data_IF_211396061512
#
_entry.id   IF_211396061512
#
_cell.length_a   1.000
_cell.length_b   1.000
_cell.length_c   1.000
_cell.angle_alpha   90.00
_cell.angle_beta   90.00
_cell.angle_gamma   90.00
#
_symmetry.space_group_name_H-M   'P 1'
#
loop_
_entity.id
_entity.type
_entity.pdbx_description
1 polymer ?
#
# COMPACT_ATOMS: atom_id res chain seq x y z
N UNK A 1 -31.66 11.09 -19.44
CA UNK A 1 -30.49 11.26 -19.34
C UNK A 1 -29.58 12.19 -19.17
N UNK A 2 -28.51 12.10 -17.96
CA UNK A 2 -27.84 13.24 -17.61
C UNK A 2 -27.03 13.89 -18.86
N UNK A 3 -27.27 15.13 -18.53
CA UNK A 3 -26.11 16.19 -19.73
C UNK A 3 -24.87 15.42 -19.42
N UNK A 4 -24.48 15.50 -20.73
CA UNK A 4 -22.93 14.99 -21.31
C UNK A 4 -22.03 16.28 -19.98
N UNK A 5 -22.49 17.17 -19.99
CA UNK A 5 -21.87 18.60 -19.25
C UNK A 5 -21.81 17.91 -17.90
N UNK A 6 -22.75 17.38 -17.31
CA UNK A 6 -22.45 16.95 -15.33
C UNK A 6 -21.68 15.68 -15.03
N UNK A 7 -21.34 14.98 -16.17
CA UNK A 7 -20.67 14.28 -16.37
C UNK A 7 -18.95 14.30 -16.03
N UNK A 8 -18.28 15.32 -16.98
CA UNK A 8 -17.70 16.08 -17.24
C UNK A 8 -17.34 16.90 -16.06
N UNK A 9 -18.10 17.50 -15.71
CA UNK A 9 -17.62 18.45 -14.59
C UNK A 9 -17.31 17.48 -13.07
N UNK A 10 -18.01 16.56 -13.02
CA UNK A 10 -17.42 15.47 -11.70
C UNK A 10 -16.63 15.01 -12.05
N UNK A 11 -16.08 14.42 -13.28
CA UNK A 11 -14.57 14.24 -13.24
C UNK A 11 -14.19 14.70 -13.24
N UNK A 12 -13.87 16.10 -13.50
CA UNK A 12 -12.66 17.26 -13.43
C UNK A 12 -12.46 17.40 -11.62
N UNK A 13 -14.03 17.50 -11.37
CA UNK A 13 -14.00 17.44 -9.34
C UNK A 13 -13.09 16.40 -8.79
N UNK A 14 -13.28 15.09 -9.41
CA UNK A 14 -12.76 13.90 -9.02
C UNK A 14 -11.14 14.04 -9.36
N UNK A 15 -10.87 14.04 -10.36
CA UNK A 15 -9.06 14.32 -11.16
C UNK A 15 -8.77 15.25 -10.13
N UNK A 16 -9.32 16.42 -9.96
CA UNK A 16 -8.70 17.63 -9.37
C UNK A 16 -8.06 17.18 -7.67
N UNK A 17 -9.36 16.66 -6.87
CA UNK A 17 -8.94 16.09 -5.61
C UNK A 17 -8.36 15.10 -5.48
N UNK A 18 -7.82 14.33 -6.91
CA UNK A 18 -7.23 13.10 -6.50
C UNK A 18 -5.52 13.71 -6.82
N UNK A 19 -5.51 14.36 -7.34
CA UNK A 19 -4.12 15.53 -8.03
C UNK A 19 -3.77 16.12 -6.18
N UNK A 20 -4.75 16.64 -6.00
CA UNK A 20 -4.44 17.54 -4.42
C UNK A 20 -4.26 16.42 -3.59
N UNK A 21 -4.81 15.53 -3.19
CA UNK A 21 -4.72 14.27 -2.10
C UNK A 21 -3.18 13.65 -2.32
N UNK A 22 -2.90 13.40 -3.56
CA UNK A 22 -1.64 12.84 -3.94
C UNK A 22 0.01 13.57 -3.38
N UNK A 23 -0.60 14.50 -4.09
CA UNK A 23 0.58 15.78 -3.66
C UNK A 23 0.51 16.10 -1.77
N UNK A 24 -0.38 16.42 -1.43
CA UNK A 24 -0.38 16.23 -0.03
C UNK A 24 0.69 15.00 0.25
N UNK A 25 -0.02 14.21 -0.01
CA UNK A 25 0.85 12.40 0.37
C UNK A 25 2.18 12.27 0.08
N UNK A 26 2.36 12.77 -1.41
CA UNK A 26 3.94 12.85 -1.29
C UNK A 26 4.64 13.72 -0.50
N UNK A 27 4.41 14.94 0.18
CA UNK A 27 4.65 16.01 1.01
C UNK A 27 4.90 15.11 1.93
N UNK A 28 4.03 14.99 2.84
CA UNK A 28 3.92 14.78 3.67
C UNK A 28 4.98 13.40 4.06
N UNK A 29 4.93 12.53 2.98
CA UNK A 29 5.73 10.92 3.09
C UNK A 29 7.26 11.45 2.66
N UNK A 30 7.59 12.58 1.87
CA UNK A 30 8.92 12.89 2.06
C UNK A 30 9.70 13.38 3.07
N UNK A 31 9.05 14.58 3.96
CA UNK A 31 9.53 15.15 5.28
C UNK A 31 9.71 13.60 6.15
N UNK A 32 8.76 12.61 6.07
CA UNK A 32 8.79 12.10 7.43
C UNK A 32 9.81 11.13 6.77
N UNK A 33 10.03 10.24 5.59
CA UNK A 33 10.99 9.55 5.14
C UNK A 33 12.43 10.07 5.51
N UNK A 34 12.52 11.57 4.89
CA UNK A 34 14.05 12.46 5.36
C UNK A 34 13.94 12.06 6.56
N UNK A 35 13.37 12.37 7.49
CA UNK A 35 13.44 12.30 9.09
C UNK A 35 14.02 11.11 9.27
N UNK A 36 13.62 9.79 9.04
CA UNK A 36 13.88 8.73 9.23
C UNK A 36 15.14 8.65 8.59
N UNK A 37 15.43 8.44 7.71
CA UNK A 37 16.92 8.28 7.05
C UNK A 37 17.86 9.24 7.97
N UNK A 38 17.02 10.38 8.28
CA UNK A 38 18.24 11.39 9.17
C UNK A 38 18.67 10.46 10.46
N UNK A 39 17.37 9.69 11.02
CA UNK A 39 17.68 9.37 12.67
C UNK A 39 18.38 8.02 12.29
N UNK A 40 18.05 7.32 11.20
CA UNK A 40 19.04 5.65 10.78
C UNK A 40 20.00 6.15 10.84
N UNK A 41 20.90 7.29 10.18
CA UNK A 41 22.11 7.43 10.51
C UNK A 41 22.71 7.93 12.06
N UNK A 42 21.90 8.67 12.59
CA UNK A 42 22.58 9.03 14.06
C UNK A 42 22.00 7.95 14.66
N UNK A 43 21.44 7.36 15.00
CA UNK A 43 20.88 6.63 15.86
C UNK A 43 22.15 4.59 15.93
N UNK A 44 22.73 4.88 17.46
CA UNK A 44 24.10 3.85 17.41
C UNK A 44 23.07 2.39 18.01
N UNK A 45 21.89 2.10 18.15
CA UNK A 45 21.47 1.02 18.89
C UNK A 45 20.83 0.34 17.55
N UNK A 46 21.34 -0.39 17.64
CA UNK A 46 21.27 -1.76 16.41
C UNK A 46 19.52 -2.30 16.30
N UNK A 47 18.94 -2.25 17.45
CA UNK A 47 17.60 -2.82 17.67
C UNK A 47 16.42 -1.71 17.06
N UNK A 48 16.57 -1.09 16.96
CA UNK A 48 15.90 0.62 16.52
C UNK A 48 15.51 0.44 15.25
N UNK A 49 16.88 0.16 14.83
CA UNK A 49 17.04 0.17 12.87
C UNK A 49 16.21 -0.26 12.20
N UNK A 50 15.79 -1.51 12.35
CA UNK A 50 14.78 -2.63 11.51
C UNK A 50 13.97 -2.05 11.48
N UNK A 51 12.70 -1.78 12.59
CA UNK A 51 11.69 -1.05 12.26
C UNK A 51 11.92 0.47 11.49
N UNK A 52 12.81 1.35 11.84
CA UNK A 52 12.85 2.41 11.49
C UNK A 52 13.18 2.25 9.43
N UNK A 53 13.88 1.24 9.10
CA UNK A 53 14.10 0.76 7.50
C UNK A 53 12.73 0.04 7.15
N UNK A 54 12.03 -0.43 7.59
CA UNK A 54 10.54 -1.17 7.29
C UNK A 54 9.69 -0.35 7.15
N UNK A 55 9.78 0.89 8.39
CA UNK A 55 8.92 2.17 8.45
C UNK A 55 9.43 2.68 6.86
N UNK A 56 10.65 3.40 6.31
CA UNK A 56 11.13 3.68 5.23
C UNK A 56 10.82 3.19 4.17
N UNK A 57 10.79 1.51 4.00
CA UNK A 57 10.12 1.21 2.84
C UNK A 57 8.97 1.22 2.06
N UNK A 58 7.99 1.49 3.48
CA UNK A 58 6.36 1.57 3.22
C UNK A 58 6.43 3.30 2.95
N UNK A 59 6.94 4.09 3.47
CA UNK A 59 6.85 5.47 2.72
C UNK A 59 7.83 5.86 1.30
N UNK A 60 8.62 4.77 0.97
CA UNK A 60 9.05 4.56 -0.47
C UNK A 60 7.90 4.35 -1.24
N UNK A 61 7.44 3.44 -0.97
CA UNK A 61 6.71 2.24 -1.37
C UNK A 61 4.94 3.19 -2.32
N UNK A 62 4.80 4.44 -0.94
CA UNK A 62 3.57 5.28 -0.67
C UNK A 62 4.02 6.79 -1.76
N UNK A 63 5.22 6.99 -1.64
CA UNK A 63 5.93 7.95 -2.45
C UNK A 63 5.88 7.50 -4.11
N UNK A 64 6.48 6.70 -4.48
CA UNK A 64 6.57 6.00 -5.60
C UNK A 64 4.89 5.77 -5.70
N UNK A 65 4.27 5.16 -5.83
CA UNK A 65 2.28 4.78 -5.84
C UNK A 65 1.85 6.33 -6.21
N UNK A 66 1.98 7.26 -5.15
CA UNK A 66 1.32 8.31 -5.23
C UNK A 66 2.07 9.22 -6.33
N UNK A 67 3.26 9.46 -6.71
CA UNK A 67 4.03 9.90 -7.97
C UNK A 67 3.24 9.72 -9.28
N UNK A 68 3.12 8.18 -9.35
CA UNK A 68 2.94 7.43 -10.72
C UNK A 68 0.93 8.06 -10.53
N UNK A 69 0.87 8.07 -9.79
CA UNK A 69 -1.14 7.98 -9.83
C UNK A 69 -0.85 9.16 -9.92
N UNK A 70 -0.17 10.46 -9.59
CA UNK A 70 -0.10 11.89 -9.63
C UNK A 70 -0.12 12.21 -11.25
N UNK A 71 1.07 11.43 -12.16
CA UNK A 71 1.58 11.92 -13.49
C UNK A 71 0.33 10.77 -14.19
N UNK A 72 -0.25 9.72 -13.87
CA UNK A 72 -1.28 9.72 -14.98
C UNK A 72 -2.63 10.58 -14.55
N UNK A 73 -2.64 11.07 -13.52
CA UNK A 73 -4.26 12.21 -13.52
C UNK A 73 -3.82 13.18 -13.92
N UNK A 74 -2.66 13.81 -13.98
CA UNK A 74 -2.10 15.11 -14.65
C UNK A 74 -2.20 14.62 -16.38
N UNK A 75 -2.43 13.89 -16.75
CA UNK A 75 -2.24 12.98 -18.13
C UNK A 75 -4.12 13.09 -18.41
N UNK A 76 -4.65 12.52 -17.67
CA UNK A 76 -6.18 12.55 -18.04
C UNK A 76 -7.04 13.98 -18.25
N UNK A 77 -6.54 14.75 -17.36
CA UNK A 77 -7.09 16.06 -17.37
C UNK A 77 -7.27 16.73 -18.42
N UNK A 78 -6.52 16.92 -19.06
CA UNK A 78 -6.48 17.24 -20.63
C UNK A 78 -7.54 16.99 -21.42
N UNK A 79 -7.63 15.13 -21.45
CA UNK A 79 -8.40 14.44 -21.96
C UNK A 79 -10.24 14.55 -21.63
N UNK A 80 -10.53 15.23 -20.27
CA UNK A 80 -11.67 15.41 -19.86
C UNK A 80 -12.05 16.92 -19.97
N UNK A 81 -10.62 17.54 -19.77
CA UNK A 81 -11.04 19.53 -20.71
C UNK A 81 -11.24 19.73 -21.75
N UNK A 82 -10.59 19.06 -22.92
CA UNK A 82 -10.67 19.13 -24.09
C UNK A 82 -11.17 18.06 -25.19
N UNK A 83 -11.58 16.70 -24.44
CA UNK A 83 -12.03 15.81 -25.48
C UNK A 83 -10.71 15.43 -26.65
N UNK A 84 -9.68 15.49 -25.86
CA UNK A 84 -8.68 14.98 -27.05
C UNK A 84 -8.44 13.43 -26.80
N UNK A 85 -9.18 12.59 -28.39
CA UNK A 85 -8.64 11.44 -28.17
C UNK A 85 -7.57 11.00 -28.99
N UNK A 86 -6.34 12.04 -28.86
CA UNK A 86 -4.75 11.14 -29.49
C UNK A 86 -4.07 10.89 -28.15
N UNK A 87 -4.35 10.75 -27.08
CA UNK A 87 -3.54 10.33 -25.96
C UNK A 87 -3.73 8.93 -25.53
N UNK A 88 -4.42 8.23 -26.49
CA UNK A 88 -4.34 6.74 -27.02
C UNK A 88 -2.38 6.49 -27.27
N UNK A 89 -1.60 5.79 -25.98
CA UNK A 89 -0.12 6.07 -26.22
C UNK A 89 0.22 4.46 -26.12
N UNK A 90 -0.96 3.12 -26.71
CA UNK A 90 -0.70 2.19 -27.30
C UNK A 90 0.81 1.72 -25.99
N UNK A 91 1.95 1.39 -26.34
CA UNK A 91 2.91 0.38 -24.77
C UNK A 91 3.24 1.45 -23.76
N UNK A 92 3.07 2.54 -23.87
CA UNK A 92 3.48 3.53 -23.23
C UNK A 92 2.24 3.56 -22.14
N UNK A 93 1.15 3.63 -22.61
CA UNK A 93 -0.21 2.83 -21.71
C UNK A 93 0.16 1.53 -20.51
N UNK A 94 0.30 0.39 -21.58
CA UNK A 94 0.62 -0.79 -20.26
C UNK A 94 1.37 -0.40 -19.89
N UNK A 95 3.14 0.01 -20.31
CA UNK A 95 3.82 0.53 -18.97
C UNK A 95 3.46 1.24 -17.53
N UNK A 96 2.52 2.06 -18.57
CA UNK A 96 2.59 3.07 -16.87
C UNK A 96 1.50 2.31 -16.06
N UNK A 97 0.41 1.86 -16.40
CA UNK A 97 -0.57 0.71 -15.62
C UNK A 97 0.56 -0.36 -15.13
N UNK A 98 1.31 -0.89 -15.53
CA UNK A 98 2.19 -1.98 -15.15
C UNK A 98 2.93 -1.04 -13.75
N UNK A 99 3.38 0.02 -13.87
CA UNK A 99 4.37 0.56 -12.78
C UNK A 99 3.14 0.95 -11.69
N UNK A 100 2.44 1.39 -12.16
CA UNK A 100 1.37 1.71 -10.99
C UNK A 100 0.89 0.68 -10.31
N UNK A 101 0.78 -0.81 -10.69
CA UNK A 101 0.19 -1.92 -10.16
C UNK A 101 0.94 -2.32 -9.70
N UNK A 102 2.54 -2.12 -9.93
CA UNK A 102 3.38 -2.69 -9.19
C UNK A 102 3.86 -2.27 -8.24
N UNK A 103 3.83 -0.82 -8.20
CA UNK A 103 3.92 0.17 -7.08
C UNK A 103 3.51 -0.50 -6.23
N UNK A 104 1.66 -0.10 -6.13
CA UNK A 104 0.80 -0.73 -5.40
C UNK A 104 0.74 -1.87 -4.71
N UNK A 105 1.36 -2.72 -5.08
CA UNK A 105 1.59 -4.10 -4.96
C UNK A 105 2.45 -4.31 -3.80
N UNK A 106 3.51 -3.64 -3.88
CA UNK A 106 4.69 -2.78 -3.00
C UNK A 106 4.43 -2.53 -1.80
N UNK A 107 3.06 -1.93 -1.19
CA UNK A 107 2.81 -1.40 -0.03
C UNK A 107 2.14 -2.43 0.70
N UNK A 108 1.47 -3.45 -0.19
CA UNK A 108 1.12 -4.38 1.03
C UNK A 108 1.88 -5.31 1.37
N UNK A 109 2.69 -5.75 0.18
CA UNK A 109 3.79 -6.41 1.01
C UNK A 109 4.89 -5.66 2.03
N UNK A 110 5.37 -4.48 1.68
CA UNK A 110 5.57 -3.52 3.15
C UNK A 110 4.56 -3.97 4.20
N UNK A 111 3.70 -3.64 4.58
CA UNK A 111 2.99 -4.15 5.69
C UNK A 111 3.13 -5.55 6.06
N UNK A 112 3.29 -6.54 5.04
CA UNK A 112 3.53 -7.97 5.73
C UNK A 112 4.61 -7.72 5.95
N UNK A 113 6.41 -7.53 5.74
CA UNK A 113 6.92 -7.23 6.40
C UNK A 113 7.27 -6.75 7.32
N UNK A 114 6.72 -5.96 7.80
CA UNK A 114 6.67 -5.00 9.36
C UNK A 114 5.38 -5.87 9.98
N UNK A 115 4.81 -6.70 9.77
CA UNK A 115 4.14 -8.16 10.65
C UNK A 115 5.15 -8.83 10.25
N UNK A 116 5.71 -9.63 9.67
CA UNK A 116 6.48 -10.69 10.06
C UNK A 116 7.77 -10.49 10.63
N UNK A 117 8.05 -8.95 10.72
CA UNK A 117 9.63 -8.57 11.65
C UNK A 117 8.79 -8.70 13.02
N UNK A 118 7.86 -8.57 13.56
CA UNK A 118 7.24 -8.77 14.42
C UNK A 118 6.93 -9.66 14.75
N UNK A 119 6.31 -10.68 14.27
CA UNK A 119 5.84 -12.23 15.04
C UNK A 119 7.60 -12.62 15.06
N UNK A 120 8.77 -12.23 13.70
CA UNK A 120 9.98 -13.16 14.17
C UNK A 120 10.68 -12.43 15.86
N UNK A 121 10.05 -11.09 15.70
CA UNK A 121 10.51 -10.76 17.42
C UNK A 121 10.18 -11.36 18.35
N UNK A 122 8.69 -11.79 18.27
CA UNK A 122 8.13 -12.33 19.70
C UNK A 122 8.47 -13.78 19.54
N UNK A 123 8.33 -14.62 18.41
CA UNK A 123 8.80 -16.21 17.84
C UNK A 123 10.12 -16.67 18.52
N UNK A 124 10.83 -15.72 17.94
CA UNK A 124 12.31 -16.08 17.45
C UNK A 124 13.29 -15.04 18.31
N UNK A 125 12.88 -14.95 19.15
CA UNK A 125 13.92 -13.81 20.18
C UNK A 125 15.14 -14.42 20.26
N UNK A 126 15.26 -15.68 20.43
CA UNK A 126 16.95 -16.28 20.21
C UNK A 126 17.45 -16.09 19.05
N UNK A 127 16.53 -16.48 18.06
CA UNK A 127 17.29 -16.42 17.06
C UNK A 127 18.43 -14.95 16.36
N UNK A 128 19.19 -14.80 16.32
CA UNK A 128 19.68 -13.38 16.16
C UNK A 128 19.96 -13.32 14.72
N UNK A 129 19.89 -14.38 13.61
CA UNK A 129 19.95 -13.84 12.29
C UNK A 129 18.74 -13.85 11.64
N UNK A 130 17.46 -13.84 12.70
CA UNK A 130 16.11 -13.61 11.76
C UNK A 130 15.76 -12.18 12.32
N UNK A 131 16.74 -11.44 12.93
CA UNK A 131 16.74 -9.91 13.81
C UNK A 131 17.75 -9.10 13.27
N UNK A 132 18.58 -9.70 12.06
CA UNK A 132 19.63 -8.65 12.07
C UNK A 132 19.08 -8.21 10.68
N UNK A 133 19.54 -6.95 10.79
CA UNK A 133 19.49 -5.88 9.37
C UNK A 133 19.53 -5.99 8.25
N UNK A 134 20.93 -7.09 7.76
CA UNK A 134 21.13 -7.29 6.62
C UNK A 134 20.09 -8.43 5.83
N UNK A 135 19.18 -9.21 6.90
CA UNK A 135 18.48 -9.56 6.49
C UNK A 135 17.26 -9.13 6.05
N UNK A 136 16.59 -8.02 6.73
CA UNK A 136 15.68 -7.18 6.28
C UNK A 136 15.80 -6.49 5.16
N UNK A 137 17.31 -6.26 4.83
CA UNK A 137 17.50 -5.63 3.52
C UNK A 137 17.53 -6.18 2.37
N UNK A 138 17.76 -7.33 2.55
CA UNK A 138 17.31 -8.38 1.46
C UNK A 138 16.10 -8.65 1.09
N UNK A 139 15.15 -8.90 2.53
CA UNK A 139 13.53 -9.24 2.62
C UNK A 139 13.42 -8.02 1.40
N UNK A 140 13.58 -6.54 1.51
CA UNK A 140 13.05 -5.89 1.22
C UNK A 140 13.19 -5.88 -0.47
N UNK A 141 14.66 -5.75 -0.83
CA UNK A 141 14.69 -5.93 -2.40
C UNK A 141 14.40 -7.18 -2.49
N UNK A 142 14.17 -8.18 -2.43
CA UNK A 142 13.64 -9.51 -3.02
C UNK A 142 11.85 -9.45 -2.76
N UNK A 143 11.31 -8.32 -1.54
CA UNK A 143 9.74 -8.17 -2.32
C UNK A 143 10.07 -6.98 -3.19
N UNK A 144 10.59 -6.16 -3.55
CA UNK A 144 10.42 -5.02 -4.59
C UNK A 144 10.37 -5.88 -6.19
N UNK A 145 11.48 -6.93 -6.43
CA UNK A 145 12.02 -7.88 -7.24
C UNK A 145 10.74 -8.66 -7.51
N UNK A 146 10.12 -9.64 -6.25
CA UNK A 146 8.76 -9.84 -6.53
C UNK A 146 7.32 -9.07 -6.59
N UNK A 147 7.20 -7.97 -6.65
CA UNK A 147 6.14 -7.57 -6.61
C UNK A 147 6.64 -7.20 -8.44
N UNK A 148 7.65 -6.64 -8.52
CA UNK A 148 7.38 -6.11 -10.41
C UNK A 148 7.50 -7.61 -10.95
N UNK A 149 7.74 -8.70 -10.35
CA UNK A 149 7.58 -10.21 -11.30
C UNK A 149 6.20 -10.50 -11.65
N UNK A 150 5.17 -10.31 -10.22
CA UNK A 150 4.28 -10.69 -10.28
C UNK A 150 3.58 -10.09 -11.54
N UNK A 151 3.76 -8.66 -11.49
CA UNK A 151 3.08 -7.85 -12.53
C UNK A 151 3.42 -8.23 -14.18
N UNK A 152 4.49 -8.82 -14.56
CA UNK A 152 5.19 -8.99 -15.73
C UNK A 152 3.86 -9.98 -16.66
N UNK A 153 3.44 -10.63 -16.13
CA UNK A 153 2.40 -11.64 -17.31
C UNK A 153 1.52 -10.54 -17.55
N UNK A 154 1.00 -9.64 -16.77
CA UNK A 154 -0.18 -8.58 -16.88
C UNK A 154 0.57 -7.74 -18.19
N UNK A 155 1.69 -7.39 -18.32
CA UNK A 155 2.30 -6.69 -19.30
C UNK A 155 2.59 -7.77 -20.84
N UNK A 156 2.87 -8.34 -21.06
CA UNK A 156 3.26 -9.66 -22.09
C UNK A 156 1.86 -10.06 -22.45
N UNK A 157 0.52 -10.47 -21.67
CA UNK A 157 -0.64 -10.78 -22.09
C UNK A 157 -1.56 -9.61 -22.35
N UNK A 158 -0.79 -8.72 -22.27
CA UNK A 158 -1.90 -7.18 -22.99
C UNK A 158 -2.73 -6.85 -22.44
N UNK A 159 -2.58 -7.16 -20.84
CA UNK A 159 -3.81 -7.16 -19.93
C UNK A 159 -4.39 -5.67 -19.57
N UNK A 160 -3.53 -4.50 -19.81
CA UNK A 160 -3.31 -3.26 -19.93
C UNK A 160 -4.15 -2.83 -20.76
N UNK A 161 -5.30 -2.62 -20.90
CA UNK A 161 -5.74 -1.65 -21.65
C UNK A 161 -6.41 -0.03 -21.61
N UNK A 162 -6.14 1.06 -23.03
CA UNK A 162 -6.60 2.40 -22.86
C UNK A 162 -7.70 2.45 -22.82
N UNK A 163 -8.61 3.04 -21.38
CA UNK A 163 -9.84 3.21 -21.54
C UNK A 163 -9.79 4.78 -22.43
N UNK A 164 -10.92 4.35 -23.56
CA UNK A 164 -11.52 5.92 -24.12
C UNK A 164 -12.08 6.59 -23.43
N UNK A 165 -13.10 6.29 -22.38
CA UNK A 165 -14.30 7.58 -21.54
C UNK A 165 -13.29 8.07 -20.45
N UNK A 166 -12.71 7.20 -20.17
CA UNK A 166 -11.77 7.63 -18.83
C UNK A 166 -10.16 8.10 -19.11
N UNK A 167 -10.21 8.43 -20.47
CA UNK A 167 -8.76 8.31 -20.54
C UNK A 167 -7.44 7.94 -19.61
N UNK A 168 -8.12 6.43 -18.99
CA UNK A 168 -7.11 5.89 -18.58
C UNK A 168 -6.72 4.55 -18.56
N UNK A 169 -5.46 4.36 -18.11
CA UNK A 169 -4.74 3.04 -18.36
C UNK A 169 -4.96 2.09 -17.24
N UNK A 170 -5.56 0.90 -17.34
CA UNK A 170 -5.90 -0.40 -16.68
C UNK A 170 -6.17 -1.61 -16.74
N UNK A 171 -6.60 -2.60 -16.06
CA UNK A 171 -6.84 -3.78 -16.02
C UNK A 171 -7.93 -3.95 -16.80
N UNK A 172 -7.43 -4.70 -18.37
CA UNK A 172 -8.98 -4.87 -18.84
C UNK A 172 -10.33 -5.93 -18.07
N UNK A 173 -10.98 -5.69 -17.75
CA UNK A 173 -11.96 -6.39 -17.12
C UNK A 173 -12.51 -7.75 -17.66
N UNK A 174 -12.39 -7.53 -19.13
CA UNK A 174 -12.53 -8.66 -20.18
C UNK A 174 -11.40 -10.20 -19.54
N UNK A 175 -11.01 -9.89 -19.23
CA UNK A 175 -9.85 -10.60 -18.96
C UNK A 175 -9.35 -11.35 -17.51
N UNK A 176 -11.19 -12.03 -17.07
CA UNK A 176 -11.05 -12.11 -15.66
C UNK A 176 -9.61 -13.22 -15.34
N UNK A 177 -9.31 -13.84 -15.95
CA UNK A 177 -8.13 -14.76 -15.28
C UNK A 177 -6.75 -14.09 -14.58
N UNK A 178 -6.46 -13.04 -15.46
CA UNK A 178 -5.77 -11.70 -14.84
C UNK A 178 -5.81 -11.10 -13.77
N UNK A 179 -6.97 -10.78 -13.78
CA UNK A 179 -7.87 -9.97 -12.46
C UNK A 179 -7.93 -10.94 -11.24
N UNK A 180 -8.64 -12.23 -11.77
CA UNK A 180 -8.24 -13.57 -10.30
C UNK A 180 -6.79 -13.54 -10.03
N UNK A 181 -5.87 -14.01 -10.88
CA UNK A 181 -4.13 -13.74 -10.67
C UNK A 181 -3.87 -12.98 -10.01
N UNK A 182 -3.70 -11.48 -10.46
CA UNK A 182 -3.01 -10.49 -9.73
C UNK A 182 -4.20 -10.26 -8.23
N UNK A 183 -5.17 -10.17 -8.39
CA UNK A 183 -5.80 -10.67 -7.26
C UNK A 183 -5.78 -11.14 -6.03
N UNK A 184 -5.03 -12.35 -6.29
CA UNK A 184 -4.63 -13.32 -5.36
C UNK A 184 -3.18 -13.05 -4.79
N UNK A 185 -2.46 -12.43 -6.03
CA UNK A 185 -0.70 -12.49 -5.56
C UNK A 185 -0.43 -11.55 -5.12
N UNK A 186 -0.87 -10.10 -5.46
CA UNK A 186 -0.64 -8.62 -4.89
C UNK A 186 -1.33 -8.64 -4.08
N UNK A 187 -3.00 -8.70 -3.70
CA UNK A 187 -4.06 -8.93 -2.48
C UNK A 187 -4.09 -9.59 -1.86
N UNK A 188 -4.67 -11.08 -2.06
CA UNK A 188 -5.01 -11.89 -0.86
C UNK A 188 -3.94 -12.59 -0.23
N UNK A 189 -2.89 -12.87 -0.82
CA UNK A 189 -1.70 -13.21 -0.61
C UNK A 189 -1.22 -12.60 1.07
N UNK A 190 -0.68 -11.40 0.64
CA UNK A 190 -0.09 -10.31 1.39
C UNK A 190 -1.22 -10.25 2.81
N UNK A 191 -2.29 -9.65 2.36
CA UNK A 191 -3.67 -9.91 3.37
C UNK A 191 -3.53 -11.34 4.16
N UNK A 192 -3.35 -12.15 4.30
CA UNK A 192 -3.49 -13.46 4.80
C UNK A 192 -2.61 -13.80 5.62
N UNK A 193 -1.39 -13.20 4.87
CA UNK A 193 0.24 -13.74 5.80
C UNK A 193 0.03 -12.84 6.96
N UNK A 194 -0.33 -11.33 6.62
CA UNK A 194 -0.36 -10.22 7.29
C UNK A 194 -1.08 -10.78 8.80
N UNK A 195 -2.63 -11.33 8.62
CA UNK A 195 -3.54 -11.47 8.64
C UNK A 195 -3.37 -12.96 10.24
N UNK A 196 -2.59 -13.87 9.58
CA UNK A 196 -1.86 -14.76 10.09
C UNK A 196 -0.82 -14.46 11.21
N UNK A 197 0.15 -13.64 10.64
CA UNK A 197 1.09 -12.70 11.57
C UNK A 197 0.51 -12.54 12.67
N UNK A 198 -0.50 -11.52 12.74
CA UNK A 198 -1.33 -11.03 13.97
C UNK A 198 -1.39 -12.33 14.95
N UNK A 199 -2.78 -13.24 14.68
CA UNK A 199 -3.19 -14.43 14.78
C UNK A 199 -2.02 -15.11 15.77
N UNK A 200 -0.98 -15.69 14.91
CA UNK A 200 0.29 -15.97 15.39
C UNK A 200 0.61 -15.41 17.00
N UNK A 201 0.60 -14.05 16.43
CA UNK A 201 1.20 -13.10 17.59
C UNK A 201 0.90 -13.00 19.24
N UNK A 202 -0.40 -12.97 19.05
CA UNK A 202 -1.36 -12.89 20.15
C UNK A 202 -1.92 -14.25 20.62
N UNK A 203 -1.88 -15.50 19.64
CA UNK A 203 -2.08 -16.74 20.69
C UNK A 203 -0.34 -16.99 21.28
N UNK A 204 0.33 -16.51 20.61
CA UNK A 204 1.66 -16.52 21.61
C UNK A 204 1.64 -15.67 22.88
N UNK A 205 1.42 -14.31 22.83
CA UNK A 205 1.23 -13.78 23.69
C UNK A 205 0.08 -14.42 25.33
N UNK A 206 -0.77 -14.63 24.63
CA UNK A 206 -2.09 -15.28 25.71
C UNK A 206 -1.01 -16.49 26.20
N UNK A 207 -0.70 -17.52 25.21
CA UNK A 207 0.14 -18.45 26.21
C UNK A 207 1.46 -17.99 27.25
N UNK A 208 2.11 -17.30 26.78
CA UNK A 208 3.23 -17.25 27.40
C UNK A 208 3.15 -16.37 28.62
N UNK A 209 1.56 -15.53 29.16
CA UNK A 209 0.27 -15.13 30.33
C UNK A 209 0.30 -15.82 31.09
N UNK A 210 0.23 -17.24 30.63
CA UNK A 210 -0.13 -18.34 31.18
C UNK A 210 0.89 -18.99 31.71
N UNK A 211 2.55 -19.17 31.39
CA UNK A 211 3.54 -19.71 32.15
C UNK A 211 4.08 -19.00 33.25
N UNK A 212 4.13 -19.30 34.39
CA UNK A 212 4.56 -18.85 35.87
C UNK A 212 6.42 -17.65 35.60
N UNK A 213 6.88 -18.00 34.43
CA UNK A 213 8.54 -17.19 34.42
C UNK A 213 8.45 -15.65 34.58
N UNK A 214 8.10 -15.34 36.04
CA UNK A 214 7.45 -14.36 36.22
C UNK A 214 8.62 -12.87 35.81
N UNK A 215 9.86 -12.69 35.61
CA UNK A 215 10.89 -11.79 35.78
C UNK A 215 11.13 -11.09 34.57
N UNK A 216 11.67 -12.11 33.39
CA UNK A 216 11.92 -11.85 31.80
C UNK A 216 10.37 -11.92 31.02
N UNK A 217 9.76 -12.68 31.55
CA UNK A 217 8.18 -11.97 30.87
C UNK A 217 7.56 -10.61 30.91
N UNK A 218 7.90 -10.01 31.85
CA UNK A 218 7.47 -8.67 32.15
C UNK A 218 7.93 -7.90 31.67
N UNK A 219 9.12 -7.95 31.39
CA UNK A 219 9.66 -7.01 30.35
C UNK A 219 9.11 -6.87 28.97
N UNK A 220 9.07 -8.55 28.51
CA UNK A 220 8.81 -8.52 27.02
C UNK A 220 7.44 -8.15 26.87
N UNK A 221 6.27 -8.46 28.32
CA UNK A 221 4.60 -8.38 28.21
C UNK A 221 5.18 -6.48 28.09
N UNK A 222 5.48 -5.54 28.33
CA UNK A 222 5.55 -4.34 28.25
C UNK A 222 5.62 -3.83 26.77
N UNK A 223 6.99 -4.80 26.05
CA UNK A 223 7.51 -4.90 24.79
C UNK A 223 6.08 -5.41 24.05
N UNK A 224 5.68 -6.55 24.38
CA UNK A 224 4.41 -7.32 23.52
C UNK A 224 3.57 -6.44 23.62
N UNK A 225 3.19 -5.68 24.66
CA UNK A 225 1.66 -4.73 24.72
C UNK A 225 1.51 -3.54 23.51
N UNK A 226 3.28 -2.95 23.50
CA UNK A 226 3.00 -2.12 23.07
C UNK A 226 3.35 -2.37 21.08
N UNK A 227 4.18 -3.88 21.00
CA UNK A 227 4.01 -4.23 20.00
C UNK A 227 2.41 -4.59 19.23
N UNK A 228 1.70 -5.18 20.31
CA UNK A 228 0.37 -5.04 19.82
C UNK A 228 -0.45 -4.16 19.74
N UNK A 229 -0.51 -3.22 20.46
CA UNK A 229 -0.92 -1.90 20.13
C UNK A 229 -0.57 -1.41 18.29
N UNK A 230 0.54 -1.27 17.93
CA UNK A 230 1.23 -1.25 16.48
C UNK A 230 0.63 -2.15 15.80
N UNK A 231 0.48 -3.68 16.15
CA UNK A 231 0.01 -4.45 14.90
C UNK A 231 -1.89 -4.61 15.15
N UNK A 232 -2.55 -3.97 15.74
CA UNK A 232 -3.76 -3.65 15.81
C UNK A 232 -3.95 -2.24 15.01
N UNK A 233 -3.22 -1.53 15.03
CA UNK A 233 -3.28 -0.46 14.27
C UNK A 233 -2.87 -0.73 12.99
N UNK A 234 -2.05 -2.03 12.16
CA UNK A 234 -1.82 -2.20 11.21
C UNK A 234 -2.47 -3.01 10.92
N UNK A 235 -3.61 -3.91 11.48
CA UNK A 235 -4.85 -4.23 11.22
C UNK A 235 -5.83 -3.42 10.84
N UNK A 236 -5.99 -2.03 11.60
CA UNK A 236 -6.59 -1.50 11.52
C UNK A 236 -6.60 -0.58 9.55
N UNK A 237 -5.11 -0.16 10.02
CA UNK A 237 -5.01 0.02 8.38
C UNK A 237 -5.32 -0.73 6.85
N UNK A 238 -4.91 -2.01 7.12
CA UNK A 238 -4.65 -3.07 6.55
C UNK A 238 -6.35 -3.22 6.46
N UNK A 239 -7.74 -2.86 7.35
CA UNK A 239 -8.39 -3.03 6.50
C UNK A 239 -8.91 -1.86 5.95
N UNK A 240 -8.90 -0.34 6.52
CA UNK A 240 -9.07 0.29 5.36
C UNK A 240 -8.46 0.42 4.00
N UNK A 241 -7.75 -0.18 3.70
CA UNK A 241 -7.03 -0.74 2.52
C UNK A 241 -8.30 -1.79 1.78
N UNK A 242 -8.69 -2.75 2.48
CA UNK A 242 -9.16 -3.66 2.28
C UNK A 242 -10.68 -2.98 1.78
N UNK A 243 -11.51 -1.96 2.23
CA UNK A 243 -12.57 -1.31 1.91
C UNK A 243 -12.76 -0.67 1.00
N UNK A 244 -11.35 -0.41 0.59
CA UNK A 244 -10.51 0.45 -0.77
C UNK A 244 -10.88 -0.38 -1.74
N UNK A 245 -10.91 -1.80 -1.53
CA UNK A 245 -10.57 -2.76 -2.85
C UNK A 245 -12.24 -3.18 -3.26
N UNK A 246 -13.10 -2.84 -1.98
CA UNK A 246 -14.43 -3.06 -2.71
C UNK A 246 -15.34 -2.35 -3.77
N UNK A 247 -15.01 -1.38 -4.38
CA UNK A 247 -15.23 -0.49 -5.58
C UNK A 247 -14.94 -1.58 -6.95
N UNK A 248 -13.56 -1.65 -6.73
CA UNK A 248 -13.00 -2.45 -7.48
C UNK A 248 -13.51 -3.88 -8.10
N UNK A 249 -13.48 -4.65 -6.92
CA UNK A 249 -14.46 -5.53 -6.64
C UNK A 249 -15.73 -5.87 -7.16
N UNK A 250 -16.36 -4.88 -6.87
CA UNK A 250 -17.88 -4.56 -7.13
C UNK A 250 -17.98 -4.09 -8.47
N UNK A 251 -17.23 -3.39 -8.83
CA UNK A 251 -17.19 -2.26 -10.38
C UNK A 251 -16.45 -4.13 -11.58
N UNK A 252 -15.90 -5.04 -10.83
CA UNK A 252 -15.50 -6.38 -11.81
C UNK A 252 -17.12 -7.09 -11.63
N UNK A 253 -17.60 -7.41 -10.65
CA UNK A 253 -18.72 -8.35 -10.55
C UNK A 253 -20.11 -7.57 -11.96
N UNK A 254 -19.98 -6.16 -11.38
CA UNK A 254 -21.04 -5.01 -12.44
C UNK A 254 -20.61 -5.50 -13.96
N UNK A 255 -19.64 -5.27 -14.31
CA UNK A 255 -18.51 -5.80 -15.49
C UNK A 255 -19.30 -7.46 -15.94
N UNK A 256 -19.05 -8.45 -14.88
CA UNK A 256 -19.10 -9.73 -15.55
C UNK A 256 -20.51 -10.28 -15.46
N UNK A 257 -21.76 -9.24 -14.86
CA UNK A 257 -23.18 -9.55 -14.65
C UNK A 257 -23.90 -8.55 -16.02
N UNK A 258 -23.70 -7.65 -16.18
CA UNK A 258 -23.83 -6.78 -17.06
C UNK A 258 -23.30 -6.54 -18.71
N UNK A 259 -22.16 -6.70 -18.34
CA UNK A 259 -21.38 -6.37 -19.80
C UNK A 259 -20.82 -4.81 -19.55
N UNK A 260 -21.54 -4.64 -18.69
CA UNK A 260 -20.92 -2.43 -18.74
C UNK A 260 -20.46 -1.95 -17.69
N UNK A 261 -19.36 -1.26 -17.66
CA UNK A 261 -18.40 -0.70 -16.68
C UNK A 261 -19.51 0.64 -16.53
N UNK A 262 -19.79 1.13 -15.24
CA UNK A 262 -19.81 2.62 -15.11
C UNK A 262 -18.88 3.66 -14.56
N UNK A 263 -18.97 4.77 -15.95
CA UNK A 263 -18.03 5.38 -16.02
C UNK A 263 -17.98 6.05 -14.66
N UNK A 264 -18.30 6.38 -13.47
CA UNK A 264 -17.59 7.07 -12.06
C UNK A 264 -17.19 5.73 -11.36
N UNK A 265 -17.02 4.88 -11.64
CA UNK A 265 -16.43 3.78 -11.20
C UNK A 265 -14.98 3.77 -10.08
N UNK A 266 -14.45 4.16 -11.85
CA UNK A 266 -12.86 4.04 -11.72
C UNK A 266 -12.75 5.21 -11.39
N UNK A 267 -12.68 6.69 -11.11
CA UNK A 267 -12.70 7.93 -10.36
C UNK A 267 -12.66 7.25 -9.13
N UNK A 268 -13.75 6.77 -9.18
CA UNK A 268 -14.39 6.74 -7.51
C UNK A 268 -13.04 5.75 -6.81
N UNK A 269 -12.75 4.78 -7.03
CA UNK A 269 -11.90 3.99 -6.53
C UNK A 269 -10.21 4.68 -6.58
N UNK A 270 -10.29 5.18 -7.31
CA UNK A 270 -8.86 6.12 -7.35
C UNK A 270 -8.85 7.26 -6.35
N UNK A 271 -9.98 7.93 -6.12
CA UNK A 271 -10.46 8.99 -5.01
C UNK A 271 -10.53 8.00 -3.73
N UNK A 272 -10.44 6.72 -3.68
CA UNK A 272 -10.94 6.39 -2.77
C UNK A 272 -9.27 6.20 -1.69
N UNK A 273 -8.77 5.64 -3.36
CA UNK A 273 -7.28 5.32 -2.92
C UNK A 273 -5.83 6.50 -2.12
N UNK A 274 -6.15 7.57 -3.19
CA UNK A 274 -6.02 8.45 -2.66
C UNK A 274 -5.98 8.80 -1.05
N UNK A 275 -7.20 8.85 -0.65
CA UNK A 275 -7.71 9.43 0.52
C UNK A 275 -7.20 8.67 1.47
N UNK A 276 -7.19 7.14 1.10
CA UNK A 276 -6.54 6.18 2.30
C UNK A 276 -5.18 6.30 2.42
N UNK A 277 -4.40 6.43 1.31
CA UNK A 277 -3.03 7.02 1.52
C UNK A 277 -2.36 8.19 2.21
N UNK A 278 -3.51 9.49 2.11
CA UNK A 278 -3.28 10.30 3.07
C UNK A 278 -3.50 9.84 4.22
N UNK A 279 -4.76 9.23 4.35
CA UNK A 279 -4.96 8.67 6.20
C UNK A 279 -3.54 8.08 6.41
N UNK A 280 -3.46 6.51 5.74
CA UNK A 280 -1.84 5.45 5.74
C UNK A 280 -1.05 6.78 5.89
N UNK A 281 -0.82 8.04 5.61
CA UNK A 281 0.49 8.44 5.89
C UNK A 281 0.64 9.47 7.13
N UNK A 282 -1.03 10.36 7.79
CA UNK A 282 -1.24 10.58 8.68
C UNK A 282 -0.94 9.77 10.08
N UNK A 283 -1.26 8.50 9.73
CA UNK A 283 -1.92 7.37 10.85
C UNK A 283 -0.05 7.15 11.00
N UNK A 284 0.56 6.93 10.42
CA UNK A 284 2.06 6.09 10.58
C UNK A 284 2.70 7.09 11.32
N UNK A 285 2.12 8.57 11.10
CA UNK A 285 3.22 9.60 11.82
C UNK A 285 2.66 9.68 13.08
N UNK A 286 1.75 10.00 13.36
CA UNK A 286 0.80 9.74 14.31
C UNK A 286 1.23 8.07 15.45
N UNK A 287 1.21 7.55 15.42
CA UNK A 287 0.88 6.22 15.72
C UNK A 287 2.54 5.28 15.68
N UNK A 288 3.31 5.89 14.71
CA UNK A 288 4.67 5.39 14.91
C UNK A 288 6.03 5.92 16.19
N UNK A 289 5.52 5.20 17.38
CA UNK A 289 6.07 5.33 18.54
C UNK A 289 7.72 5.99 18.33
N UNK A 290 8.21 5.05 17.18
CA UNK A 290 9.05 6.04 16.56
C UNK A 290 9.47 7.46 16.14
N UNK A 291 8.67 7.62 15.40
CA UNK A 291 8.15 9.05 14.86
C UNK A 291 7.72 9.94 16.04
N UNK A 292 6.99 9.90 17.54
CA UNK A 292 6.59 10.48 18.61
C UNK A 292 8.37 10.42 19.06
N UNK A 293 8.71 9.83 19.47
CA UNK A 293 10.06 10.06 20.41
C UNK A 293 10.91 11.08 19.43
N UNK A 294 11.14 11.19 18.60
CA UNK A 294 11.50 12.27 17.55
C UNK A 294 11.53 13.71 17.99
N UNK A 295 9.91 13.88 17.85
CA UNK A 295 9.04 15.01 18.64
C UNK A 295 9.48 15.24 20.10
N UNK A 296 9.76 14.30 20.68
CA UNK A 296 9.54 14.78 22.38
C UNK A 296 11.14 14.87 22.87
N UNK A 297 11.94 14.93 22.05
CA UNK A 297 13.55 14.96 22.52
C UNK A 297 13.64 16.53 22.77
N UNK A 298 13.21 17.38 23.24
CA UNK A 298 13.66 18.69 22.87
C UNK A 298 12.83 19.58 24.41
#
# INVERSE_FOLDING_TARGET
MPNASTHQLANLVIDYSIIVLNSISIGISIIVFTFIVYHLKKTRNSSNKIPFLLTANMYLSIILSCVLLLKEYIRILPGHLFSLDTLDDGILCQIRAYFLWASNCTIYYSITLQSLYRLCRILYHTKQRFLSLRFYELLILLQWIFCFLIMIPGLFLGNYIYLQGDYFCQIDYTKWKNIILNGILAYYIPINVTIGCYFYTLRKIKQDRHSTVFTVARIQQVTARRDLIVVSRLCALFGLLTMISIPAVTGYFIYVFTGYLPWWLSPLQWLGFSLIMNIVTIVLVFISPQVRILFTCH
#
